data_IF_792388474527
#
_entry.id   IF_792388474527
#
_cell.length_a   1.000
_cell.length_b   1.000
_cell.length_c   1.000
_cell.angle_alpha   90.00
_cell.angle_beta   90.00
_cell.angle_gamma   90.00
#
_symmetry.space_group_name_H-M   'P 1'
#
loop_
_entity.id
_entity.type
_entity.pdbx_description
1 polymer ?
#
# COMPACT_ATOMS: atom_id res chain seq x y z
N UNK A 1 -0.32 13.81 -13.10
CA UNK A 1 1.07 13.30 -12.34
C UNK A 1 1.38 12.53 -14.04
N UNK A 2 3.00 12.77 -14.11
CA UNK A 2 3.84 11.72 -14.95
C UNK A 2 4.68 10.79 -14.31
N UNK A 3 4.30 9.59 -14.38
CA UNK A 3 5.96 8.98 -13.84
C UNK A 3 7.29 8.79 -14.85
N UNK A 4 8.04 9.78 -14.87
CA UNK A 4 9.77 9.98 -15.88
C UNK A 4 10.28 8.22 -15.77
N UNK A 5 11.03 7.92 -16.40
CA UNK A 5 11.83 7.52 -16.65
C UNK A 5 13.08 7.07 -15.58
N UNK A 6 13.19 8.55 -15.69
CA UNK A 6 14.49 8.33 -14.02
C UNK A 6 14.02 7.71 -13.05
N UNK A 7 12.74 8.19 -12.62
CA UNK A 7 12.28 7.25 -11.46
C UNK A 7 11.88 5.92 -11.49
N UNK A 8 11.99 5.61 -13.14
CA UNK A 8 12.09 4.10 -12.96
C UNK A 8 13.13 3.20 -12.78
N UNK A 9 14.05 3.87 -13.70
CA UNK A 9 15.53 3.49 -13.38
C UNK A 9 16.03 3.37 -11.74
N UNK A 10 15.95 4.70 -11.13
CA UNK A 10 15.88 4.33 -9.56
C UNK A 10 15.34 3.29 -8.70
N UNK A 11 13.77 3.21 -9.12
CA UNK A 11 13.40 1.81 -9.00
C UNK A 11 14.17 0.58 -9.15
N UNK A 12 14.53 0.62 -10.74
CA UNK A 12 15.22 -0.88 -10.89
C UNK A 12 16.28 -1.42 -9.67
N UNK A 13 17.29 0.10 -9.74
CA UNK A 13 18.49 -0.06 -8.79
C UNK A 13 18.16 -0.69 -7.46
N UNK A 14 16.98 0.08 -7.41
CA UNK A 14 16.32 0.27 -5.50
C UNK A 14 15.91 -1.60 -5.64
N UNK A 15 15.01 -2.22 -6.48
CA UNK A 15 14.36 -2.84 -6.18
C UNK A 15 14.88 -4.87 -7.04
N UNK A 16 15.72 -4.61 -7.64
CA UNK A 16 16.26 -5.50 -8.79
C UNK A 16 17.89 -5.66 -9.18
N UNK A 17 18.19 -4.34 -8.57
CA UNK A 17 19.71 -4.19 -8.99
C UNK A 17 20.23 -3.72 -10.31
N UNK A 18 20.77 -4.67 -10.73
CA UNK A 18 21.35 -4.49 -11.93
C UNK A 18 20.21 -4.65 -13.04
N UNK A 19 19.19 -5.59 -12.96
CA UNK A 19 18.56 -6.13 -13.55
C UNK A 19 17.56 -4.46 -14.60
N UNK A 20 16.41 -4.49 -15.44
CA UNK A 20 15.61 -3.47 -15.79
C UNK A 20 14.20 -4.42 -16.28
N UNK A 21 13.28 -3.51 -15.64
CA UNK A 21 11.92 -4.13 -16.19
C UNK A 21 12.14 -3.81 -17.94
N UNK A 22 11.24 -5.02 -18.24
CA UNK A 22 10.73 -4.83 -19.65
C UNK A 22 9.92 -3.93 -19.96
N UNK A 23 10.24 -3.85 -21.29
CA UNK A 23 9.33 -2.45 -22.07
C UNK A 23 8.68 -2.74 -22.47
N UNK A 24 7.73 -4.13 -22.44
CA UNK A 24 6.48 -4.69 -22.90
C UNK A 24 5.21 -4.76 -21.93
N UNK A 25 5.42 -4.70 -20.70
CA UNK A 25 4.39 -5.00 -19.92
C UNK A 25 4.63 -4.67 -18.58
N UNK A 26 5.82 -4.20 -18.09
CA UNK A 26 6.07 -3.60 -16.87
C UNK A 26 6.05 -1.91 -16.82
N UNK A 27 7.24 -2.10 -17.89
CA UNK A 27 7.02 -0.85 -17.26
C UNK A 27 5.68 0.10 -18.20
N UNK A 28 5.01 -0.21 -18.95
CA UNK A 28 3.71 0.54 -19.48
C UNK A 28 2.72 0.57 -18.43
N UNK A 29 2.74 -0.68 -17.31
CA UNK A 29 2.10 -1.12 -16.37
C UNK A 29 2.89 0.26 -15.21
N UNK A 30 3.84 0.27 -15.05
CA UNK A 30 4.21 1.53 -13.92
C UNK A 30 3.71 2.93 -14.42
N UNK A 31 3.97 3.10 -15.79
CA UNK A 31 3.85 4.45 -16.36
C UNK A 31 2.09 4.36 -16.08
N UNK A 32 1.14 3.79 -16.10
CA UNK A 32 -0.04 3.49 -16.35
C UNK A 32 -0.90 4.14 -14.87
N UNK A 33 -1.35 5.12 -14.76
CA UNK A 33 -2.50 5.98 -13.73
C UNK A 33 -3.76 5.95 -14.16
N UNK A 34 -4.28 5.05 -15.16
CA UNK A 34 -5.53 4.85 -14.63
C UNK A 34 -5.86 3.35 -14.53
N UNK A 35 -7.59 3.25 -14.20
CA UNK A 35 -7.68 2.37 -13.62
C UNK A 35 -7.23 0.87 -15.01
N UNK A 36 -6.55 -0.60 -14.02
CA UNK A 36 -6.00 -2.07 -14.94
C UNK A 36 -6.44 -2.74 -13.75
N UNK A 37 -6.44 -3.98 -14.43
CA UNK A 37 -6.24 -5.00 -13.93
C UNK A 37 -4.70 -6.03 -14.57
N UNK A 38 -4.29 -5.90 -13.30
CA UNK A 38 -2.83 -6.69 -13.84
C UNK A 38 -2.99 -8.64 -13.24
N UNK A 39 -3.45 -9.13 -15.20
CA UNK A 39 -3.16 -10.50 -14.66
C UNK A 39 -2.05 -10.83 -14.71
N UNK A 40 -1.71 -11.70 -14.25
CA UNK A 40 -0.12 -12.38 -14.39
C UNK A 40 0.13 -13.74 -13.58
N UNK A 41 0.81 -14.54 -14.05
CA UNK A 41 1.32 -15.71 -13.54
C UNK A 41 2.30 -15.46 -11.78
N UNK A 42 1.96 -17.15 -11.01
CA UNK A 42 2.89 -16.28 -9.89
C UNK A 42 3.92 -16.45 -10.36
N UNK A 43 4.84 -15.62 -9.41
CA UNK A 43 6.75 -15.38 -9.83
C UNK A 43 6.52 -14.28 -10.95
N UNK A 44 5.44 -13.81 -11.50
CA UNK A 44 5.91 -12.94 -13.00
C UNK A 44 6.56 -11.62 -12.28
N UNK A 45 6.91 -11.38 -11.29
CA UNK A 45 7.27 -10.13 -10.49
C UNK A 45 6.45 -9.00 -10.34
N UNK A 46 4.83 -9.33 -10.36
CA UNK A 46 4.10 -8.47 -9.87
C UNK A 46 4.13 -7.47 -9.07
N UNK A 47 4.63 -8.29 -7.82
CA UNK A 47 5.08 -7.21 -6.64
C UNK A 47 6.21 -6.12 -6.95
N UNK A 48 7.20 -6.88 -7.78
CA UNK A 48 8.58 -5.91 -7.67
C UNK A 48 7.84 -4.61 -8.71
N UNK A 49 7.07 -4.87 -9.67
CA UNK A 49 6.35 -3.94 -10.59
C UNK A 49 5.82 -2.86 -10.13
N UNK A 50 4.40 -3.42 -9.07
CA UNK A 50 3.95 -3.05 -8.07
C UNK A 50 4.67 -1.66 -6.93
N UNK A 51 5.84 -2.39 -6.39
CA UNK A 51 6.52 -1.66 -5.99
C UNK A 51 7.48 -0.49 -6.49
N UNK A 52 7.67 -0.16 -7.05
CA UNK A 52 8.21 0.34 -8.61
C UNK A 52 7.26 1.30 -9.15
N UNK A 53 6.29 1.28 -9.17
CA UNK A 53 4.98 2.21 -9.27
C UNK A 53 4.71 2.91 -7.99
N UNK A 54 4.46 2.25 -7.02
CA UNK A 54 4.69 2.79 -5.53
C UNK A 54 5.72 3.76 -5.41
N UNK A 55 7.26 3.64 -5.94
CA UNK A 55 8.09 4.50 -5.55
C UNK A 55 7.98 5.36 -6.56
N UNK A 56 8.04 5.30 -7.32
CA UNK A 56 7.51 6.87 -8.98
C UNK A 56 6.44 7.33 -8.33
N UNK A 57 5.63 6.83 -7.65
CA UNK A 57 4.48 7.68 -7.57
C UNK A 57 4.69 8.31 -6.20
N UNK A 58 5.89 7.75 -5.05
CA UNK A 58 6.31 8.56 -3.92
C UNK A 58 7.02 9.70 -4.23
N UNK A 59 7.69 9.84 -5.60
CA UNK A 59 8.21 11.23 -5.60
C UNK A 59 7.43 12.40 -5.91
N UNK A 60 6.06 11.91 -6.11
CA UNK A 60 5.16 13.29 -6.15
C UNK A 60 4.27 13.74 -4.80
N UNK A 61 4.67 13.20 -4.00
CA UNK A 61 3.85 13.10 -2.57
C UNK A 61 4.47 14.54 -1.67
N UNK A 62 4.18 15.66 -1.30
CA UNK A 62 2.47 15.42 -1.05
C UNK A 62 1.57 15.47 -2.43
N UNK A 63 0.77 15.22 -2.70
CA UNK A 63 -0.34 15.91 -3.64
C UNK A 63 -0.86 17.00 -3.62
N UNK A 64 -1.08 18.07 -4.55
CA UNK A 64 -1.36 19.21 -4.61
C UNK A 64 -2.93 19.55 -3.79
N UNK A 65 -3.54 18.35 -4.30
CA UNK A 65 -4.91 18.37 -3.70
C UNK A 65 -5.41 17.50 -2.69
N UNK A 66 -4.42 17.48 -1.86
CA UNK A 66 -3.98 16.59 -0.72
C UNK A 66 -4.98 15.34 -0.70
N UNK A 67 -5.07 14.97 -1.68
CA UNK A 67 -5.36 13.26 -1.89
C UNK A 67 -4.19 12.20 -1.66
N UNK A 68 -4.49 10.95 -1.57
CA UNK A 68 -3.71 10.04 -0.66
C UNK A 68 -3.47 9.21 -1.48
N UNK A 69 -2.24 8.36 -1.35
CA UNK A 69 -2.10 6.77 -1.94
C UNK A 69 -2.88 5.81 -0.74
N UNK A 70 -3.83 5.08 -1.42
CA UNK A 70 -4.63 3.80 -0.98
C UNK A 70 -3.73 2.32 -1.33
N UNK A 71 -3.23 1.69 -0.59
CA UNK A 71 -2.70 0.88 -0.96
C UNK A 71 -3.15 -0.95 -0.03
N UNK A 72 -4.28 -1.52 -0.50
CA UNK A 72 -4.87 -2.68 0.72
C UNK A 72 -4.29 -4.31 -0.04
N UNK A 73 -4.23 -4.99 1.03
CA UNK A 73 -3.79 -6.28 1.07
C UNK A 73 -4.84 -7.11 1.89
N UNK A 74 -5.22 -8.42 1.07
CA UNK A 74 -5.60 -9.23 2.29
C UNK A 74 -4.08 -9.86 3.03
N UNK A 75 -3.61 -9.51 3.54
CA UNK A 75 -2.83 -10.40 4.24
C UNK A 75 -1.59 -9.38 4.75
N UNK A 76 -1.26 -9.41 5.67
CA UNK A 76 -0.09 -8.38 6.90
C UNK A 76 1.55 -9.15 5.86
N UNK A 77 1.77 -10.15 5.59
CA UNK A 77 2.88 -10.89 4.55
C UNK A 77 3.21 -9.59 3.48
N UNK A 78 1.83 -9.48 2.45
CA UNK A 78 1.92 -8.16 1.74
C UNK A 78 2.51 -6.89 2.04
N UNK A 79 1.50 -6.81 3.07
CA UNK A 79 1.89 -5.19 3.86
C UNK A 79 3.28 -4.65 4.10
N UNK A 80 3.68 -6.32 4.83
CA UNK A 80 5.05 -6.02 5.58
C UNK A 80 6.20 -5.75 4.44
N UNK A 81 5.88 -6.54 2.86
CA UNK A 81 6.64 -6.65 2.05
C UNK A 81 6.79 -5.11 1.60
N UNK A 82 6.04 -4.71 1.38
CA UNK A 82 5.70 -2.98 0.74
C UNK A 82 6.32 -2.04 1.92
N UNK A 83 6.51 -2.54 3.22
CA UNK A 83 7.00 -1.44 4.23
C UNK A 83 8.47 -2.18 3.90
N UNK A 84 8.90 -3.67 4.12
CA UNK A 84 10.78 -3.40 4.01
C UNK A 84 11.26 -2.98 2.77
N UNK A 85 10.01 -2.65 1.87
CA UNK A 85 10.99 -2.41 0.74
C UNK A 85 11.30 -0.87 0.45
N UNK A 86 10.05 -0.47 0.84
CA UNK A 86 9.94 0.97 0.72
C UNK A 86 10.25 2.22 1.59
N UNK A 87 9.68 1.82 3.19
CA UNK A 87 9.31 2.69 3.94
C UNK A 87 10.73 3.39 4.38
N UNK A 88 12.39 3.10 4.24
CA UNK A 88 12.84 3.50 4.23
C UNK A 88 13.44 4.54 2.95
N UNK A 89 13.09 4.21 1.92
CA UNK A 89 13.38 5.07 0.96
C UNK A 89 12.52 5.71 0.42
N UNK A 90 10.86 5.83 0.99
CA UNK A 90 9.78 6.22 0.36
C UNK A 90 9.12 6.76 1.74
N UNK A 91 9.50 7.42 2.80
CA UNK A 91 9.08 7.17 3.99
C UNK A 91 7.58 8.10 3.67
N UNK A 92 7.40 9.39 3.02
CA UNK A 92 6.01 9.64 2.64
C UNK A 92 5.02 9.43 2.54
N UNK A 93 5.54 7.85 1.98
CA UNK A 93 4.63 7.12 1.56
C UNK A 93 3.58 6.41 2.76
N UNK A 94 3.91 6.10 4.02
CA UNK A 94 3.74 5.51 5.22
C UNK A 94 3.13 7.00 6.20
N UNK A 95 2.95 7.94 5.49
CA UNK A 95 2.39 9.55 6.14
C UNK A 95 1.04 9.79 5.93
N UNK A 96 0.40 10.31 6.67
CA UNK A 96 -1.38 10.82 6.51
C UNK A 96 -0.77 11.79 4.89
N UNK A 97 -1.93 11.63 4.20
CA UNK A 97 -2.77 11.24 4.19
C UNK A 97 -3.19 9.83 3.50
N UNK A 98 -1.65 9.06 2.69
CA UNK A 98 -1.66 7.78 2.34
C UNK A 98 -2.01 6.84 3.32
N UNK A 99 -1.92 5.70 3.19
CA UNK A 99 -2.48 4.75 3.68
C UNK A 99 -2.41 2.86 3.14
N UNK A 100 -0.90 2.27 4.04
CA UNK A 100 -0.80 1.36 3.42
C UNK A 100 -1.24 0.00 4.52
N UNK A 101 -2.15 -0.70 4.22
CA UNK A 101 -2.48 -1.99 5.47
C UNK A 101 -3.35 -2.94 4.93
N UNK A 102 -3.59 -4.27 5.60
CA UNK A 102 -4.97 -4.49 5.43
C UNK A 102 -6.68 -4.34 5.40
N UNK A 103 -7.27 -4.90 4.26
CA UNK A 103 -8.54 -4.18 4.22
C UNK A 103 -9.34 -3.96 5.41
N UNK A 104 -8.88 -5.40 6.09
CA UNK A 104 -9.42 -5.13 7.75
C UNK A 104 -9.01 -3.77 8.43
N UNK A 105 -7.51 -3.47 8.76
CA UNK A 105 -7.09 -2.47 9.28
C UNK A 105 -8.03 -1.28 8.67
N UNK A 106 -7.61 -0.99 7.55
CA UNK A 106 -8.32 0.40 7.05
C UNK A 106 -10.34 0.32 7.26
N UNK A 107 -10.67 -0.94 7.30
CA UNK A 107 -12.26 -0.54 7.70
C UNK A 107 -12.40 -0.36 9.12
N UNK A 108 -11.42 -0.85 10.01
CA UNK A 108 -10.98 -0.71 11.62
C UNK A 108 -10.52 1.25 11.68
N UNK A 109 -9.64 1.33 10.98
CA UNK A 109 -9.70 2.63 11.24
C UNK A 109 -10.21 3.61 11.17
N UNK A 110 -10.92 3.55 9.86
CA UNK A 110 -11.42 4.50 9.19
C UNK A 110 -13.29 4.43 8.93
N UNK A 111 -13.88 3.06 9.46
CA UNK A 111 -15.07 2.93 9.38
C UNK A 111 -15.76 2.43 10.80
N UNK A 112 -14.83 1.76 11.58
CA UNK A 112 -15.68 1.48 12.93
C UNK A 112 -14.87 2.03 14.17
N UNK A 113 -13.84 2.75 14.14
CA UNK A 113 -13.29 3.40 15.38
C UNK A 113 -14.34 4.84 15.46
N UNK A 114 -14.24 5.18 14.28
CA UNK A 114 -14.93 6.45 14.17
C UNK A 114 -16.22 6.60 14.06
N UNK A 115 -16.88 5.42 13.97
CA UNK A 115 -18.28 5.39 14.15
C UNK A 115 -19.04 4.79 15.30
N UNK A 116 -17.91 4.18 16.33
CA UNK A 116 -18.06 3.66 17.52
C UNK A 116 -18.14 4.84 18.63
N UNK A 117 -17.10 5.42 18.17
CA UNK A 117 -16.55 6.28 19.30
C UNK A 117 -17.66 7.68 18.77
N UNK A 118 -18.44 7.62 18.11
CA UNK A 118 -19.43 8.86 17.37
C UNK A 118 -20.98 8.50 18.37
N UNK A 119 -21.09 6.85 18.02
CA UNK A 119 -22.43 6.33 18.98
C UNK A 119 -22.11 6.25 20.40
N UNK A 120 -20.84 5.91 20.60
CA UNK A 120 -20.91 5.37 22.26
C UNK A 120 -20.41 6.26 23.02
N UNK A 121 -19.53 7.67 22.30
CA UNK A 121 -19.07 8.68 22.89
C UNK A 121 -17.57 7.84 23.78
N UNK A 122 -17.12 7.00 23.31
CA UNK A 122 -15.84 6.29 23.36
C UNK A 122 -15.20 6.11 22.51
N UNK A 123 -13.85 6.12 23.09
CA UNK A 123 -12.65 5.49 21.99
C UNK A 123 -12.37 3.75 22.36
N UNK A 124 -12.40 2.78 21.27
CA UNK A 124 -12.07 1.60 21.03
C UNK A 124 -10.44 1.43 21.37
N UNK A 125 -10.15 0.88 21.96
CA UNK A 125 -8.72 0.74 22.48
C UNK A 125 -8.15 0.18 21.55
N UNK A 126 -8.87 -1.22 21.14
CA UNK A 126 -8.09 -2.21 20.49
C UNK A 126 -9.14 -3.07 19.73
N UNK A 127 -9.05 -3.61 18.11
CA UNK A 127 -9.89 -4.53 17.98
C UNK A 127 -9.12 -6.03 17.49
N UNK A 128 -9.28 -6.65 18.04
CA UNK A 128 -8.39 -8.18 18.21
C UNK A 128 -9.34 -9.28 17.94
N UNK A 129 -9.06 -10.23 17.06
CA UNK A 129 -9.95 -11.40 16.89
C UNK A 129 -9.50 -12.46 18.19
N UNK A 130 -8.43 -12.93 19.07
CA UNK A 130 -8.41 -13.07 19.94
C UNK A 130 -9.24 -12.45 21.29
N UNK A 131 -9.32 -11.74 21.13
CA UNK A 131 -10.04 -10.70 22.63
C UNK A 131 -11.29 -10.96 22.21
N UNK A 132 -11.82 -11.00 21.26
CA UNK A 132 -13.19 -11.09 20.83
C UNK A 132 -13.44 -12.88 20.72
N UNK A 133 -12.71 -13.93 20.86
CA UNK A 133 -13.01 -15.20 20.87
C UNK A 133 -13.09 -15.20 22.60
N UNK A 134 -12.14 -14.88 23.50
CA UNK A 134 -12.46 -15.33 24.93
C UNK A 134 -13.35 -14.49 25.59
N UNK A 135 -13.75 -13.15 24.61
CA UNK A 135 -15.43 -12.67 25.50
C UNK A 135 -16.46 -13.26 25.14
N UNK A 136 -16.31 -14.40 24.03
CA UNK A 136 -17.18 -15.24 23.74
C UNK A 136 -17.67 -16.65 24.62
N UNK A 137 -16.41 -16.90 25.12
CA UNK A 137 -16.14 -18.03 25.89
C UNK A 137 -16.04 -17.66 27.30
N UNK A 138 -16.84 -16.46 27.71
CA UNK A 138 -17.23 -15.86 28.73
C UNK A 138 -18.85 -15.89 29.36
N UNK A 139 -19.68 -16.01 28.58
CA UNK A 139 -20.99 -15.97 27.86
C UNK A 139 -21.75 -17.45 28.31
#
# INVERSE_FOLDING_TARGET
MIIEDEHIKEAEKLLIGSAEFDNVERIPFIKRLDSCDLLAVPGSGKTTALLAKLYCISKHLPFPDGSGVLVLSHTNAAVNEVERNLKHSCPKLFEYPNFIGTVQSFVNDFLTKPYYTNKNNQKIAVIDTIIYIESLRRI
#
